data_IF_267567784712
#
_entry.id   IF_267567784712
#
_cell.length_a   1.000
_cell.length_b   1.000
_cell.length_c   1.000
_cell.angle_alpha   90.00
_cell.angle_beta   90.00
_cell.angle_gamma   90.00
#
_symmetry.space_group_name_H-M   'P 1'
#
loop_
_entity.id
_entity.type
_entity.pdbx_description
1 polymer ?
#
# COMPACT_ATOMS: atom_id res chain seq x y z
N UNK A 1 -6.22 9.28 10.58
CA UNK A 1 -6.38 10.33 9.34
C UNK A 1 -7.33 9.39 8.29
N UNK A 2 -6.70 8.67 7.93
CA UNK A 2 -7.21 7.81 6.89
C UNK A 2 -8.72 6.87 7.00
N UNK A 3 -8.88 6.38 7.87
CA UNK A 3 -9.98 5.84 8.73
C UNK A 3 -11.09 6.72 8.66
N UNK A 4 -11.09 7.92 9.28
CA UNK A 4 -11.85 9.02 9.02
C UNK A 4 -12.58 9.26 8.07
N UNK A 5 -11.41 9.48 7.16
CA UNK A 5 -11.65 9.92 5.37
C UNK A 5 -12.38 8.72 4.91
N UNK A 6 -12.28 7.44 5.34
CA UNK A 6 -13.01 6.18 4.86
C UNK A 6 -14.40 6.29 5.04
N UNK A 7 -14.52 6.79 6.38
CA UNK A 7 -15.69 6.69 6.74
C UNK A 7 -16.94 8.18 6.20
N UNK A 8 -16.07 9.11 6.04
CA UNK A 8 -16.49 10.46 5.36
C UNK A 8 -17.30 10.37 3.93
N UNK A 9 -16.00 9.27 3.30
CA UNK A 9 -16.51 9.16 1.79
C UNK A 9 -17.63 7.47 2.12
N UNK A 10 -17.96 7.36 2.93
CA UNK A 10 -19.22 6.21 2.70
C UNK A 10 -18.30 4.66 2.57
N UNK A 11 -17.43 4.59 2.98
CA UNK A 11 -16.43 3.55 2.75
C UNK A 11 -16.14 2.58 3.86
N UNK A 12 -16.15 1.43 4.02
CA UNK A 12 -16.06 0.24 5.64
C UNK A 12 -14.77 0.39 6.17
N UNK A 13 -14.64 0.47 7.50
CA UNK A 13 -13.28 0.14 8.05
C UNK A 13 -12.24 -1.57 8.22
N UNK A 14 -14.07 -2.09 7.61
CA UNK A 14 -13.62 -3.08 7.57
C UNK A 14 -12.44 -3.73 6.45
N UNK A 15 -12.18 -3.13 5.52
CA UNK A 15 -11.78 -3.37 4.32
C UNK A 15 -10.21 -2.56 4.29
N UNK A 16 -10.07 -2.05 5.54
CA UNK A 16 -8.73 -0.99 5.76
C UNK A 16 -7.99 -1.72 6.63
N UNK A 17 -6.69 -2.27 6.26
CA UNK A 17 -5.97 -2.80 6.69
C UNK A 17 -4.80 -1.89 7.09
N UNK A 18 -4.46 -1.96 8.06
CA UNK A 18 -3.17 -0.96 8.53
C UNK A 18 -1.69 -1.78 8.83
N UNK A 19 -0.84 -1.40 8.41
CA UNK A 19 0.66 -1.96 8.58
C UNK A 19 1.76 -0.78 8.80
N UNK A 20 3.24 -1.52 9.02
CA UNK A 20 4.22 -0.60 9.40
C UNK A 20 4.87 0.05 8.67
N UNK A 21 4.80 -1.26 7.46
CA UNK A 21 5.74 -0.69 6.21
C UNK A 21 5.48 -1.51 4.95
N UNK A 22 6.12 -0.72 3.30
CA UNK A 22 5.94 -1.70 2.42
C UNK A 22 5.96 -2.76 2.46
N UNK A 23 6.82 -3.25 2.91
CA UNK A 23 6.64 -5.32 2.65
C UNK A 23 5.61 -5.90 2.85
N UNK A 24 5.04 -5.49 4.84
CA UNK A 24 3.78 -5.75 4.92
C UNK A 24 2.65 -5.31 3.78
N UNK A 25 3.21 -4.37 3.64
CA UNK A 25 1.91 -3.75 2.71
C UNK A 25 1.74 -4.09 1.03
N UNK A 26 2.53 -4.99 0.92
CA UNK A 26 2.33 -5.53 -0.50
C UNK A 26 2.34 -7.20 -0.14
N UNK A 27 2.59 -8.08 0.53
CA UNK A 27 2.54 -9.40 1.31
C UNK A 27 0.45 -9.20 1.54
N UNK A 28 0.06 -8.39 2.62
CA UNK A 28 -1.00 -8.01 2.75
C UNK A 28 -1.96 -7.99 1.47
N UNK A 29 -1.70 -6.81 0.32
CA UNK A 29 -2.18 -7.05 -0.75
C UNK A 29 -1.96 -8.32 -1.19
N UNK A 30 -1.03 -8.71 -1.26
CA UNK A 30 -0.64 -10.35 -2.50
C UNK A 30 -1.82 -11.48 -1.46
N UNK A 31 -2.24 -11.38 -0.27
CA UNK A 31 -3.06 -12.20 0.19
C UNK A 31 -4.55 -12.32 0.01
N UNK A 32 -5.04 -11.06 -0.38
CA UNK A 32 -6.33 -10.60 -0.33
C UNK A 32 -6.67 -10.23 -2.06
N UNK A 33 -5.98 -10.28 -2.41
CA UNK A 33 -6.06 -10.10 -3.95
C UNK A 33 -6.22 -11.03 -5.40
N UNK A 34 -7.06 -10.68 -5.97
CA UNK A 34 -8.13 -12.44 -6.99
C UNK A 34 -7.44 -12.35 -8.28
N UNK A 35 -7.72 -13.28 -8.98
CA UNK A 35 -7.44 -13.32 -10.35
C UNK A 35 -8.30 -11.67 -11.39
N UNK A 36 -7.60 -11.12 -11.70
CA UNK A 36 -8.13 -9.75 -12.36
C UNK A 36 -7.98 -8.35 -11.90
N UNK A 37 -7.59 -8.58 -10.05
CA UNK A 37 -8.35 -6.95 -9.64
C UNK A 37 -6.19 -6.58 -10.39
N UNK A 38 -6.59 -5.20 -9.86
CA UNK A 38 -5.11 -4.40 -9.51
C UNK A 38 -4.75 -4.08 -8.69
N UNK A 39 -3.63 -4.10 -8.00
CA UNK A 39 -2.81 -3.98 -6.85
C UNK A 39 -2.24 -2.41 -7.18
N UNK A 40 -2.57 -1.14 -7.02
CA UNK A 40 -1.63 0.02 -7.06
C UNK A 40 -1.50 0.38 -5.75
N UNK A 41 0.37 0.75 -6.14
CA UNK A 41 1.03 1.55 -4.67
C UNK A 41 0.74 3.26 -5.14
N UNK A 42 -0.31 4.20 -4.67
CA UNK A 42 -0.41 5.30 -4.49
C UNK A 42 -0.01 6.05 -2.38
N UNK A 43 0.73 6.29 -2.19
CA UNK A 43 1.00 6.77 -1.15
C UNK A 43 0.89 8.08 -0.60
N UNK A 44 -0.23 8.41 -1.63
CA UNK A 44 -0.08 9.79 -1.31
C UNK A 44 0.74 11.24 -0.50
N UNK A 45 1.87 10.86 -0.22
CA UNK A 45 2.70 11.68 0.73
C UNK A 45 4.60 11.42 0.04
N UNK A 46 4.99 12.13 0.82
CA UNK A 46 6.41 12.42 0.62
C UNK A 46 7.18 11.08 0.76
N UNK A 47 8.53 10.89 0.13
CA UNK A 47 9.24 9.33 0.25
C UNK A 47 10.56 9.45 1.97
N UNK A 48 10.60 10.63 1.76
CA UNK A 48 12.05 10.62 2.68
C UNK A 48 11.84 10.49 3.85
N UNK A 49 10.70 10.04 4.48
CA UNK A 49 10.65 9.23 6.19
C UNK A 49 11.49 7.68 5.67
N UNK A 50 11.44 7.10 5.00
CA UNK A 50 12.01 5.87 4.67
C UNK A 50 12.78 5.86 3.09
N UNK A 51 12.90 6.74 2.43
CA UNK A 51 13.45 6.50 1.21
C UNK A 51 14.22 7.99 1.14
N UNK A 52 15.41 7.70 0.23
CA UNK A 52 16.16 8.72 -0.29
C UNK A 52 15.23 9.88 -1.17
N UNK A 53 14.36 8.84 -2.29
CA UNK A 53 13.49 9.45 -3.27
C UNK A 53 12.05 9.02 -3.72
N UNK A 54 11.25 8.96 -4.55
CA UNK A 54 10.12 8.53 -4.62
C UNK A 54 10.76 7.23 -5.62
N UNK A 55 11.66 7.59 -6.38
CA UNK A 55 12.15 5.83 -7.39
C UNK A 55 12.43 5.39 -6.47
N UNK A 56 13.62 5.22 -5.32
CA UNK A 56 13.60 3.67 -4.58
C UNK A 56 12.56 3.19 -3.87
N UNK A 57 11.46 4.16 -3.54
CA UNK A 57 10.41 3.78 -3.04
C UNK A 57 9.50 2.62 -4.16
N UNK A 58 9.37 3.23 -5.28
CA UNK A 58 8.74 2.75 -6.77
C UNK A 58 9.59 1.20 -7.17
N UNK A 59 11.34 1.08 -6.89
CA UNK A 59 11.96 0.17 -7.35
C UNK A 59 12.01 -0.52 -5.62
N UNK A 60 11.85 -0.67 -4.38
CA UNK A 60 11.53 -1.64 -3.50
C UNK A 60 10.38 -2.32 -3.46
N UNK A 61 9.11 -1.60 -3.75
CA UNK A 61 7.40 -1.92 -4.85
C UNK A 61 7.61 -3.23 -5.43
N UNK A 62 8.49 -2.85 -6.22
CA UNK A 62 8.74 -3.80 -7.74
C UNK A 62 9.67 -4.96 -7.04
N UNK A 63 11.03 -4.73 -6.66
CA UNK A 63 11.54 -6.17 -6.06
C UNK A 63 10.50 -6.61 -5.04
N UNK A 64 9.64 -6.18 -4.11
CA UNK A 64 8.95 -7.08 -3.38
C UNK A 64 7.84 -7.65 -3.84
N UNK A 65 7.16 -7.22 -5.07
CA UNK A 65 6.45 -8.03 -5.87
C UNK A 65 7.07 -9.00 -6.64
N UNK A 66 8.01 -8.86 -7.00
CA UNK A 66 8.91 -10.06 -8.04
C UNK A 66 9.37 -11.20 -7.35
N UNK A 67 9.70 -11.01 -5.79
CA UNK A 67 9.54 -11.90 -4.96
C UNK A 67 8.46 -12.94 -4.57
N UNK A 68 7.19 -12.19 -4.76
CA UNK A 68 5.86 -13.31 -3.73
C UNK A 68 5.81 -14.31 -4.98
#
# INVERSE_FOLDING_TARGET
>A
LVSNKVRELGGSDEILTRVENLEQAVNRAAEVAQSGDVVLLSPGGTSYDAYNDFEERGEHFRQLVSRL
#
